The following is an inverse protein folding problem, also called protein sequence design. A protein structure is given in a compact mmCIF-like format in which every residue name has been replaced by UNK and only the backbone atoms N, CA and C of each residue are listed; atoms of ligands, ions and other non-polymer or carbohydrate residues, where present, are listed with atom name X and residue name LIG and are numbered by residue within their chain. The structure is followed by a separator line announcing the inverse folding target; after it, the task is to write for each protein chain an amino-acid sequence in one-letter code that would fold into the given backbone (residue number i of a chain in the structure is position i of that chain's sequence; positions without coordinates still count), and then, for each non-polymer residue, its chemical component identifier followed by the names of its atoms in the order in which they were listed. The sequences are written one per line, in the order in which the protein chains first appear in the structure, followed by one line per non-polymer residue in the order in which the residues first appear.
data_IF_838339470162
#
_entry.id   IF_838339470162
#
_cell.length_a   1.000
_cell.length_b   1.000
_cell.length_c   1.000
_cell.angle_alpha   90.00
_cell.angle_beta   90.00
_cell.angle_gamma   90.00
#
_symmetry.space_group_name_H-M   'P 1'
#
loop_
_entity.id
_entity.type
_entity.pdbx_description
1 polymer ?
#
# COMPACT_ATOMS: atom_id res chain seq x y z
N UNK A 1 5.74 -20.76 42.22
CA UNK A 1 6.09 -21.06 40.60
C UNK A 1 6.39 -19.55 39.74
N UNK A 2 5.94 -18.55 39.92
CA UNK A 2 6.63 -17.25 39.16
C UNK A 2 8.29 -16.80 39.32
N UNK A 3 8.21 -17.17 40.59
CA UNK A 3 9.46 -16.81 40.21
C UNK A 3 10.42 -17.50 40.44
N UNK A 4 10.22 -19.02 40.33
CA UNK A 4 10.95 -20.15 39.50
C UNK A 4 11.34 -19.85 37.79
N UNK A 5 10.02 -19.16 37.36
CA UNK A 5 9.80 -19.22 35.88
C UNK A 5 11.09 -18.11 35.47
N UNK A 6 10.90 -16.66 36.81
CA UNK A 6 11.80 -15.52 36.50
C UNK A 6 13.61 -16.24 36.71
N UNK A 7 13.76 -16.86 37.38
CA UNK A 7 15.16 -17.70 37.59
C UNK A 7 15.26 -18.31 36.74
N UNK A 8 14.65 -19.01 35.83
CA UNK A 8 15.01 -20.19 35.02
C UNK A 8 15.04 -18.92 33.49
N UNK A 9 14.44 -17.99 33.49
CA UNK A 9 14.57 -16.35 32.37
C UNK A 9 15.78 -15.93 32.39
N UNK A 10 16.08 -15.54 33.56
CA UNK A 10 17.09 -14.89 33.53
C UNK A 10 18.49 -16.12 33.67
N UNK A 11 18.36 -16.92 33.92
CA UNK A 11 19.84 -18.04 33.78
C UNK A 11 19.76 -18.22 32.30
N UNK A 12 18.63 -18.41 31.47
CA UNK A 12 18.59 -18.36 30.02
C UNK A 12 19.22 -17.48 29.53
N UNK A 13 18.68 -16.25 29.88
CA UNK A 13 19.33 -15.12 29.45
C UNK A 13 20.84 -14.59 29.50
N UNK A 14 21.26 -15.31 30.72
CA UNK A 14 22.66 -14.67 30.62
C UNK A 14 23.58 -15.87 29.94
N UNK A 15 23.08 -17.25 29.63
CA UNK A 15 23.45 -18.00 28.91
C UNK A 15 23.88 -17.96 27.56
N UNK A 16 23.03 -17.27 26.87
CA UNK A 16 22.70 -16.87 25.79
C UNK A 16 22.24 -15.51 25.27
N UNK A 17 23.37 -14.52 25.19
CA UNK A 17 23.40 -13.14 25.52
C UNK A 17 22.57 -12.83 23.78
N UNK A 18 21.78 -12.38 23.87
CA UNK A 18 20.94 -11.84 22.70
C UNK A 18 21.98 -11.46 21.71
N UNK A 19 22.05 -11.62 20.02
CA UNK A 19 22.31 -11.03 19.51
C UNK A 19 21.82 -9.65 18.93
N UNK A 20 22.42 -8.66 18.77
CA UNK A 20 21.38 -8.01 17.98
C UNK A 20 21.07 -7.61 16.96
N UNK A 21 19.59 -7.13 16.95
CA UNK A 21 19.11 -7.90 15.79
C UNK A 21 19.64 -7.08 14.37
N UNK A 22 19.32 -8.33 13.63
CA UNK A 22 19.82 -7.83 12.03
C UNK A 22 18.81 -7.33 11.37
N UNK A 23 18.83 -5.79 11.45
CA UNK A 23 17.51 -5.12 10.50
C UNK A 23 17.26 -4.96 9.10
N UNK A 24 18.99 -5.13 8.98
CA UNK A 24 19.06 -4.65 7.76
C UNK A 24 18.75 -6.02 6.88
N UNK A 25 18.64 -7.14 7.02
CA UNK A 25 18.52 -8.37 6.80
C UNK A 25 17.06 -8.80 6.97
N UNK A 26 16.63 -8.48 8.25
CA UNK A 26 15.37 -8.88 8.32
C UNK A 26 14.43 -7.42 7.14
N UNK A 27 15.21 -6.66 7.24
CA UNK A 27 13.97 -5.54 6.26
C UNK A 27 14.72 -6.40 4.49
N UNK A 28 15.44 -6.54 4.07
CA UNK A 28 15.57 -7.24 3.10
C UNK A 28 14.63 -8.40 2.67
N UNK A 29 14.64 -9.72 3.34
CA UNK A 29 13.59 -10.59 3.76
C UNK A 29 12.39 -10.17 3.28
N UNK A 30 11.68 -9.20 4.79
CA UNK A 30 10.06 -8.22 4.56
C UNK A 30 9.87 -7.95 2.95
N UNK A 31 11.13 -7.31 2.34
CA UNK A 31 10.86 -6.50 1.00
C UNK A 31 10.58 -8.15 -0.34
N UNK A 32 11.44 -8.91 0.04
CA UNK A 32 11.40 -10.05 -0.75
C UNK A 32 9.87 -10.88 -0.48
N UNK A 33 9.62 -11.07 0.49
CA UNK A 33 7.76 -12.07 1.03
C UNK A 33 7.21 -10.79 0.63
N UNK A 34 7.07 -9.66 0.53
CA UNK A 34 6.30 -8.78 -0.24
C UNK A 34 5.83 -9.42 -1.85
N UNK A 35 7.48 -9.01 -2.25
CA UNK A 35 7.41 -8.99 -3.82
C UNK A 35 6.63 -10.29 -3.84
N UNK A 36 7.14 -11.39 -3.47
CA UNK A 36 6.67 -12.37 -4.03
C UNK A 36 5.23 -12.78 -3.58
N UNK A 37 4.67 -11.83 -2.60
CA UNK A 37 3.31 -12.01 -2.08
C UNK A 37 2.15 -11.28 -2.87
N UNK A 38 2.76 -10.36 -3.36
CA UNK A 38 1.85 -9.77 -4.46
C UNK A 38 1.58 -10.33 -5.43
N UNK A 39 -0.24 -10.56 -5.85
CA UNK A 39 -0.67 -11.35 -7.09
C UNK A 39 -1.13 -10.24 -7.97
N UNK A 40 -0.85 -10.76 -9.07
CA UNK A 40 -1.16 -10.15 -10.38
C UNK A 40 -2.40 -10.48 -11.13
N UNK A 41 -3.47 -9.67 -10.65
CA UNK A 41 -5.30 -10.59 -11.05
C UNK A 41 -5.15 -10.35 -12.47
N UNK A 42 -4.57 -9.34 -12.87
CA UNK A 42 -4.89 -8.80 -14.91
C UNK A 42 -3.85 -7.56 -14.99
N UNK A 43 -3.21 -7.87 -16.02
CA UNK A 43 -2.52 -7.20 -16.99
C UNK A 43 -2.97 -6.93 -18.54
N UNK A 44 -4.07 -6.51 -18.91
CA UNK A 44 -4.53 -6.67 -20.00
C UNK A 44 -3.72 -5.53 -20.74
N UNK A 45 -3.10 -5.91 -22.45
CA UNK A 45 -2.72 -5.17 -23.43
C UNK A 45 -0.95 -5.21 -22.77
N UNK A 46 -0.41 -5.68 -21.80
CA UNK A 46 0.27 -5.58 -20.99
C UNK A 46 1.20 -4.44 -20.51
N UNK A 47 -0.28 -3.85 -19.58
CA UNK A 47 0.02 -2.05 -19.04
C UNK A 47 1.38 -2.42 -17.55
N UNK A 48 1.66 -3.31 -17.45
CA UNK A 48 3.21 -3.81 -16.25
C UNK A 48 3.65 -4.38 -16.87
N UNK A 49 5.16 -4.13 -16.75
CA UNK A 49 5.95 -3.18 -16.52
C UNK A 49 5.31 -1.91 -16.71
N UNK A 50 5.64 -0.86 -15.61
CA UNK A 50 5.49 0.41 -16.07
C UNK A 50 7.04 0.70 -16.71
N UNK A 51 6.96 1.46 -17.56
CA UNK A 51 8.26 2.18 -18.63
C UNK A 51 8.53 3.50 -18.20
N UNK A 52 9.90 3.15 -18.22
CA UNK A 52 10.81 4.88 -17.54
C UNK A 52 11.00 5.43 -18.87
N UNK A 53 10.75 6.42 -19.12
CA UNK A 53 11.27 6.93 -20.31
C UNK A 53 10.62 8.97 -19.64
N UNK A 54 11.65 9.23 -20.73
CA UNK A 54 11.88 11.20 -20.98
C UNK A 54 10.04 11.35 -21.68
N UNK A 55 9.78 12.22 -21.04
CA UNK A 55 8.22 12.97 -21.53
C UNK A 55 6.74 12.06 -20.99
N UNK A 56 7.81 10.71 -20.31
CA UNK A 56 6.64 9.72 -19.89
C UNK A 56 5.85 10.89 -17.94
N UNK A 57 4.84 10.89 -17.81
CA UNK A 57 3.99 10.98 -16.91
C UNK A 57 3.52 9.78 -16.34
N UNK A 58 3.42 10.06 -14.92
CA UNK A 58 2.97 8.99 -14.14
C UNK A 58 2.03 9.45 -13.25
N UNK A 59 0.32 9.29 -13.02
CA UNK A 59 -0.20 9.48 -12.12
C UNK A 59 -0.32 8.71 -11.16
N UNK A 60 0.27 9.03 -9.89
CA UNK A 60 0.11 8.05 -8.81
C UNK A 60 -1.19 8.55 -7.55
N UNK A 61 -2.17 7.65 -7.76
CA UNK A 61 -3.34 8.07 -6.54
C UNK A 61 -3.53 7.48 -5.88
N UNK A 62 -4.15 7.82 -4.43
CA UNK A 62 -4.41 7.56 -2.93
C UNK A 62 -3.41 7.70 -2.24
N UNK A 63 -3.90 7.73 -1.06
CA UNK A 63 -3.08 7.97 0.64
C UNK A 63 -1.84 7.24 1.17
N UNK A 64 -2.13 5.89 0.17
CA UNK A 64 -1.50 4.71 0.88
C UNK A 64 -0.29 4.60 -0.26
N UNK A 65 0.38 5.40 -1.50
CA UNK A 65 1.48 5.71 -1.83
C UNK A 65 1.96 6.72 -0.94
N UNK A 66 1.36 7.66 -0.19
CA UNK A 66 3.05 8.00 1.00
C UNK A 66 2.76 7.42 1.88
N UNK A 67 1.97 6.88 2.96
CA UNK A 67 0.84 6.17 4.26
C UNK A 67 1.07 5.03 3.62
N UNK A 68 1.71 3.79 3.69
CA UNK A 68 1.34 2.88 3.12
C UNK A 68 0.06 1.86 4.49
N UNK A 69 -0.03 1.26 4.41
CA UNK A 69 -0.93 -0.28 5.46
C UNK A 69 0.06 -0.80 5.54
N UNK A 70 0.76 -0.77 6.26
CA UNK A 70 1.89 -2.48 6.32
C UNK A 70 1.37 -3.16 7.02
N UNK A 71 0.08 -3.48 8.18
CA UNK A 71 0.04 -3.96 8.63
C UNK A 71 -1.39 -3.81 9.34
N UNK A 72 -2.26 -4.60 10.40
CA UNK A 72 -3.10 -4.53 10.63
C UNK A 72 -3.44 -3.72 11.58
N UNK A 73 -4.50 -3.56 12.29
CA UNK A 73 -4.59 -2.55 13.96
C UNK A 73 -4.76 -3.56 15.10
N UNK A 74 -4.85 -2.96 16.02
CA UNK A 74 -4.43 -4.03 17.30
C UNK A 74 -3.27 -4.60 17.65
N UNK A 75 -3.42 -5.70 18.23
CA UNK A 75 -2.41 -6.23 18.81
C UNK A 75 -1.17 -6.71 17.99
N UNK A 76 -1.83 -6.45 16.25
CA UNK A 76 -0.77 -6.83 15.29
C UNK A 76 0.27 -5.76 14.60
N UNK A 77 -0.18 -4.58 15.61
CA UNK A 77 0.79 -3.15 15.40
C UNK A 77 2.10 -3.30 16.05
N UNK A 78 3.04 -3.38 15.36
CA UNK A 78 4.34 -3.00 15.57
C UNK A 78 5.24 -1.60 15.15
N UNK A 79 6.23 -1.15 15.92
CA UNK A 79 7.15 -0.36 15.62
C UNK A 79 7.81 -0.53 14.50
N UNK A 80 7.71 -0.51 13.33
CA UNK A 80 8.24 -0.88 12.10
C UNK A 80 9.89 -0.30 12.15
N UNK A 81 11.11 -0.75 11.99
CA UNK A 81 12.32 -0.11 11.92
C UNK A 81 12.59 0.96 10.54
N UNK A 82 11.42 0.01 9.06
CA UNK A 82 11.81 0.82 8.41
C UNK A 82 10.78 0.69 7.25
N UNK A 83 10.19 1.82 6.77
CA UNK A 83 8.72 1.61 5.93
C UNK A 83 8.88 2.12 4.25
N UNK A 84 9.00 1.45 3.47
CA UNK A 84 8.72 1.62 2.10
C UNK A 84 8.16 2.81 2.04
N UNK A 85 7.48 3.80 0.99
CA UNK A 85 6.48 4.31 0.96
C UNK A 85 6.48 4.18 -0.72
N UNK A 86 5.60 3.88 -1.21
CA UNK A 86 5.54 3.30 -3.14
C UNK A 86 5.72 4.82 -4.01
N UNK A 87 5.11 5.82 -3.36
CA UNK A 87 5.38 7.18 -4.48
C UNK A 87 7.07 7.04 -4.29
N UNK A 88 7.85 7.45 -3.03
CA UNK A 88 9.12 7.59 -3.07
C UNK A 88 10.03 6.10 -3.93
N UNK A 89 9.42 4.99 -3.99
CA UNK A 89 10.34 3.80 -4.92
C UNK A 89 9.67 4.35 -6.26
N UNK A 90 8.41 4.43 -6.70
CA UNK A 90 8.55 4.43 -7.91
C UNK A 90 9.19 6.14 -8.60
N UNK A 91 9.47 6.74 -7.80
CA UNK A 91 10.19 8.06 -8.39
C UNK A 91 12.03 7.62 -8.75
N UNK A 92 12.20 6.57 -7.69
CA UNK A 92 13.23 5.79 -7.39
C UNK A 92 13.76 5.18 -8.72
N UNK A 93 12.66 4.05 -9.06
CA UNK A 93 12.81 3.45 -10.38
C UNK A 93 12.39 4.17 -11.77
N UNK A 94 11.95 5.00 -11.77
CA UNK A 94 11.49 5.80 -13.12
C UNK A 94 12.03 7.08 -13.04
N UNK A 95 13.45 7.26 -13.29
CA UNK A 95 14.03 8.80 -12.54
C UNK A 95 13.80 9.55 -14.22
N UNK A 96 13.40 9.04 -15.43
CA UNK A 96 13.71 9.69 -16.25
C UNK A 96 11.66 10.04 -16.61
N UNK A 97 11.17 9.61 -15.97
CA UNK A 97 9.57 9.63 -15.47
C UNK A 97 8.57 11.09 -15.03
N UNK A 98 7.65 11.89 -15.37
CA UNK A 98 7.77 12.96 -14.37
C UNK A 98 6.54 11.72 -13.47
N UNK A 99 6.43 11.46 -12.23
CA UNK A 99 5.62 10.96 -11.25
C UNK A 99 5.53 11.97 -10.03
N UNK A 100 4.23 12.27 -10.27
CA UNK A 100 3.14 13.07 -10.13
C UNK A 100 2.12 12.48 -8.79
N UNK A 101 1.46 12.99 -7.65
CA UNK A 101 0.47 12.59 -7.07
C UNK A 101 -0.46 13.54 -6.46
N UNK A 102 -1.51 12.57 -6.42
CA UNK A 102 -2.75 13.16 -6.04
C UNK A 102 -3.28 12.51 -4.79
N UNK A 103 -4.02 12.56 -3.52
CA UNK A 103 -4.54 11.80 -2.99
C UNK A 103 -5.89 11.17 -3.22
N UNK A 104 -6.89 11.85 -4.27
CA UNK A 104 -7.81 11.23 -4.69
C UNK A 104 -9.31 11.17 -3.97
N UNK A 105 -9.01 11.01 -2.70
CA UNK A 105 -10.31 11.21 -1.64
C UNK A 105 -9.97 11.45 -0.75
N UNK A 106 -11.10 12.04 0.11
CA UNK A 106 -10.64 12.25 1.85
C UNK A 106 -10.41 11.19 2.80
N UNK A 107 -9.63 11.66 3.54
CA UNK A 107 -8.60 10.66 4.53
C UNK A 107 -9.68 9.82 5.75
N UNK A 108 -11.04 10.02 5.81
CA UNK A 108 -12.06 9.40 5.96
C UNK A 108 -12.82 7.81 5.22
N UNK A 109 -12.04 8.32 3.65
CA UNK A 109 -12.61 7.78 2.61
C UNK A 109 -13.99 8.30 2.09
N UNK A 110 -14.62 9.20 2.45
CA UNK A 110 -15.57 10.28 2.01
C UNK A 110 -15.19 10.62 0.23
N UNK A 111 -15.93 10.86 -0.55
CA UNK A 111 -15.83 10.97 -1.60
C UNK A 111 -15.71 13.03 -1.48
N UNK A 112 -14.63 13.40 -2.16
CA UNK A 112 -14.66 14.73 -2.26
C UNK A 112 -14.63 15.71 -4.05
N UNK A 113 -15.69 15.88 -3.72
CA UNK A 113 -15.96 16.25 -5.56
C UNK A 113 -14.35 16.98 -6.47
N UNK A 114 -14.24 17.87 -5.32
CA UNK A 114 -12.80 18.63 -6.07
C UNK A 114 -11.57 17.90 -6.18
N UNK A 115 -11.35 16.78 -4.77
CA UNK A 115 -9.97 16.03 -5.36
C UNK A 115 -10.41 15.04 -6.15
N UNK A 116 -11.08 14.82 -6.45
CA UNK A 116 -11.80 13.16 -7.51
C UNK A 116 -11.98 14.71 -9.15
N UNK A 117 -12.21 15.19 -9.32
CA UNK A 117 -11.85 16.27 -10.38
C UNK A 117 -10.56 16.72 -10.82
N UNK A 118 -9.78 16.97 -9.90
CA UNK A 118 -8.47 17.10 -10.13
C UNK A 118 -7.53 15.79 -10.28
N UNK A 119 -7.82 14.38 -9.81
CA UNK A 119 -7.37 13.80 -10.07
C UNK A 119 -7.46 13.30 -11.49
N UNK A 120 -9.17 13.48 -12.09
CA UNK A 120 -9.61 13.14 -13.19
C UNK A 120 -9.01 13.58 -14.35
N UNK A 121 -8.67 14.95 -14.19
CA UNK A 121 -8.02 15.78 -15.30
C UNK A 121 -6.88 15.37 -15.08
N UNK A 122 -6.10 15.54 -13.89
CA UNK A 122 -4.54 15.28 -14.34
C UNK A 122 -3.85 12.95 -14.87
N UNK A 123 -5.35 12.66 -14.59
CA UNK A 123 -5.37 11.55 -14.89
C UNK A 123 -5.41 11.51 -16.63
N UNK A 124 -6.21 12.37 -17.29
CA UNK A 124 -6.37 12.51 -18.47
C UNK A 124 -5.21 12.92 -19.30
N UNK A 125 -4.33 13.75 -18.41
CA UNK A 125 -3.18 14.03 -19.15
C UNK A 125 -1.90 13.25 -19.17
N UNK A 126 -1.98 11.88 -18.15
CA UNK A 126 -0.73 11.36 -17.57
C UNK A 126 -0.72 10.51 -18.77
N UNK A 127 0.49 9.52 -18.98
CA UNK A 127 0.98 8.60 -19.96
C UNK A 127 0.33 7.46 -19.03
N UNK A 128 0.20 7.47 -17.78
CA UNK A 128 0.29 5.93 -17.05
C UNK A 128 -0.03 6.91 -15.30
N UNK A 129 -1.56 5.59 -14.88
CA UNK A 129 -2.09 6.10 -13.90
C UNK A 129 -1.94 4.90 -12.87
N UNK A 130 -1.39 4.97 -11.69
CA UNK A 130 -1.56 3.84 -10.64
C UNK A 130 -2.08 4.56 -9.52
N UNK A 131 -3.37 3.55 -9.27
CA UNK A 131 -4.31 3.74 -8.31
C UNK A 131 -4.03 2.98 -6.65
N UNK A 132 -3.93 3.25 -5.90
CA UNK A 132 -3.60 2.56 -4.37
C UNK A 132 -5.07 2.51 -3.78
N UNK A 133 -5.80 1.18 -3.70
CA UNK A 133 -6.80 1.50 -3.27
C UNK A 133 -6.45 0.70 -1.86
N UNK A 134 -7.21 1.05 -0.42
CA UNK A 134 -6.98 0.04 0.60
C UNK A 134 -8.07 -0.10 1.19
N UNK A 135 -8.63 -0.94 1.82
CA UNK A 135 -9.70 -1.09 3.09
C UNK A 135 -9.78 -0.05 4.10
N UNK A 136 -9.95 0.55 4.86
CA UNK A 136 -9.76 1.12 6.44
C UNK A 136 -9.48 0.94 7.30
N UNK A 137 -8.67 1.11 7.85
CA UNK A 137 -7.29 0.79 8.95
C UNK A 137 -8.33 0.17 9.80
N UNK A 138 -9.24 0.94 10.49
CA UNK A 138 -10.42 0.77 11.07
C UNK A 138 -11.07 -0.66 10.94
N UNK A 139 -11.18 -1.01 10.10
CA UNK A 139 -11.89 -2.54 9.50
C UNK A 139 -11.11 -3.04 9.56
N UNK A 140 -9.87 -3.01 9.74
CA UNK A 140 -8.74 -4.01 9.51
C UNK A 140 -8.08 -5.00 11.07
N UNK A 141 -8.78 -4.62 11.90
CA UNK A 141 -8.67 -4.46 13.58
C UNK A 141 -9.03 -6.32 14.16
N UNK A 142 -8.63 -6.65 14.87
CA UNK A 142 -9.35 -7.94 15.66
C UNK A 142 -10.27 -7.49 16.22
N UNK A 143 -10.97 -6.20 16.74
CA UNK A 143 -12.17 -5.94 17.18
C UNK A 143 -13.80 -5.70 16.17
N UNK A 144 -12.72 -5.61 15.21
CA UNK A 144 -13.87 -4.52 13.78
C UNK A 144 -13.90 -5.61 12.89
N UNK A 145 -15.31 -6.29 12.66
CA UNK A 145 -15.72 -6.80 11.42
C UNK A 145 -15.70 -5.89 10.13
N UNK A 146 -15.70 -6.33 9.07
CA UNK A 146 -16.37 -5.72 7.69
C UNK A 146 -17.87 -5.88 7.94
N UNK A 147 -18.14 -5.01 7.28
CA UNK A 147 -19.82 -5.07 6.96
C UNK A 147 -20.39 -5.33 6.01
N UNK A 148 -18.92 -5.26 4.82
CA UNK A 148 -19.35 -5.91 3.25
C UNK A 148 -18.06 -6.31 2.61
N UNK A 149 -17.69 -6.80 1.31
CA UNK A 149 -16.63 -6.71 1.07
C UNK A 149 -16.25 -5.91 -0.19
N UNK A 150 -17.23 -4.81 -0.13
CA UNK A 150 -16.73 -3.76 -1.42
C UNK A 150 -15.36 -3.12 -0.58
N UNK A 151 -15.08 -2.34 -1.63
CA UNK A 151 -14.20 -1.07 -1.40
C UNK A 151 -15.11 -0.12 -1.22
N UNK A 152 -14.31 1.09 -0.15
CA UNK A 152 -14.68 2.07 0.03
C UNK A 152 -15.68 2.81 -1.59
N UNK A 153 -16.96 3.15 -1.30
CA UNK A 153 -17.19 4.36 -2.30
C UNK A 153 -16.40 4.99 -3.23
N UNK A 154 -15.82 6.49 -2.46
CA UNK A 154 -15.00 6.97 -3.01
C UNK A 154 -13.77 6.45 -4.01
N UNK A 155 -13.23 5.10 -3.40
CA UNK A 155 -12.24 4.42 -4.15
C UNK A 155 -12.98 3.63 -5.70
N UNK A 156 -14.35 3.32 -5.71
CA UNK A 156 -14.80 2.91 -6.46
C UNK A 156 -15.02 3.79 -7.87
N UNK A 157 -16.08 4.76 -6.94
CA UNK A 157 -16.17 5.78 -7.55
C UNK A 157 -14.86 6.65 -8.78
N UNK A 158 -13.99 6.95 -8.07
CA UNK A 158 -12.50 6.82 -8.72
C UNK A 158 -12.08 6.33 -9.97
N UNK A 159 -11.84 5.04 -9.26
CA UNK A 159 -11.03 3.75 -10.15
C UNK A 159 -12.12 3.83 -11.83
N UNK A 160 -13.28 3.86 -11.49
CA UNK A 160 -14.31 3.72 -12.63
C UNK A 160 -14.37 4.61 -13.52
N UNK A 161 -14.36 6.04 -12.97
CA UNK A 161 -14.04 7.36 -13.76
C UNK A 161 -12.47 7.45 -14.09
N UNK A 162 -11.77 7.06 -14.01
CA UNK A 162 -9.89 7.19 -14.39
C UNK A 162 -10.04 6.12 -15.35
N UNK A 163 -10.43 5.10 -15.14
CA UNK A 163 -10.27 3.92 -16.35
C UNK A 163 -11.35 4.21 -18.05
N UNK A 164 -12.12 4.54 -17.17
CA UNK A 164 -13.20 5.59 -18.68
C UNK A 164 -12.35 6.53 -19.28
N UNK A 165 -11.08 7.43 -19.05
CA UNK A 165 -10.73 8.52 -19.37
C UNK A 165 -9.60 7.77 -19.89
N UNK A 166 -8.68 7.17 -18.95
CA UNK A 166 -6.86 6.96 -19.43
C UNK A 166 -7.63 5.34 -19.50
N UNK A 167 -6.82 4.83 -20.57
CA UNK A 167 -6.82 2.99 -21.15
C UNK A 167 -5.26 2.53 -20.13
N UNK A 168 -4.27 3.19 -19.64
CA UNK A 168 -3.22 2.96 -19.15
C UNK A 168 -2.96 2.82 -17.61
N UNK A 169 -4.10 2.26 -17.13
CA UNK A 169 -4.49 2.35 -15.15
C UNK A 169 -3.59 0.90 -14.95
N UNK A 170 -3.35 1.10 -14.20
CA UNK A 170 -2.73 0.17 -12.65
C UNK A 170 -3.35 0.04 -11.45
N UNK A 171 -4.30 -0.98 -10.57
CA UNK A 171 -4.49 -0.42 -9.47
C UNK A 171 -4.03 -1.38 -8.75
N UNK A 172 -3.43 -0.81 -7.52
CA UNK A 172 -2.89 -1.53 -6.79
C UNK A 172 -4.20 -1.56 -5.16
N UNK A 173 -4.85 -3.04 -4.92
CA UNK A 173 -5.58 -3.03 -3.94
C UNK A 173 -4.26 -3.57 -2.52
N UNK A 174 -5.13 -2.59 -1.45
CA UNK A 174 -4.23 -3.32 -0.50
C UNK A 174 -5.51 -3.66 0.76
N UNK A 175 -5.98 -5.00 0.84
CA UNK A 175 -7.07 -5.87 2.21
C UNK A 175 -6.29 -6.76 2.57
N UNK A 176 -7.08 -6.82 3.91
CA UNK A 176 -6.68 -7.92 4.45
C UNK A 176 -6.98 -9.05 4.12
N UNK A 177 -7.88 -9.05 3.36
CA UNK A 177 -9.08 -10.46 2.61
C UNK A 177 -9.29 -10.24 1.51
N UNK A 178 -10.86 -11.05 1.29
CA UNK A 178 -11.60 -10.78 0.05
C UNK A 178 -11.99 -9.27 -0.16
N UNK A 179 -11.88 -8.99 -1.33
CA UNK A 179 -12.43 -7.53 -1.40
C UNK A 179 -12.87 -7.80 -3.43
N UNK A 180 -14.21 -7.51 -3.28
CA UNK A 180 -15.15 -6.90 -4.48
C UNK A 180 -14.31 -5.95 -5.49
N UNK A 181 -14.01 -6.17 -6.56
CA UNK A 181 -13.76 -4.95 -7.16
C UNK A 181 -14.32 -4.40 -8.38
N UNK A 182 -14.24 -3.20 -8.81
CA UNK A 182 -15.20 -2.84 -9.91
C UNK A 182 -14.78 -3.22 -11.63
#
# INVERSE_FOLDING_TARGET
RLLRLVERRNTIQAASPRQPPMWPDHHALAVRAAREGCVLLRNTHARLPLVNGAGNTLLVIGTDAVLPQIQGAGSAAVNAWQVEQPLSALRSLLPDTTVMHEPGWHEDGAVDPQRLATALEKAAQATAVVIFASTPKAESGEDADRKNLDLLPAHNALIEQVCRINPAVAVVVITPDATLLP
#
